data_IF_315937853408
#
_entry.id   IF_315937853408
#
_cell.length_a   1.000
_cell.length_b   1.000
_cell.length_c   1.000
_cell.angle_alpha   90.00
_cell.angle_beta   90.00
_cell.angle_gamma   90.00
#
_symmetry.space_group_name_H-M   'P 1'
#
loop_
_entity.id
_entity.type
_entity.pdbx_description
1 polymer ?
#
# COMPACT_ATOMS: atom_id res chain seq x y z
N UNK A 1 16.81 -18.64 20.02
CA UNK A 1 16.08 -18.25 18.51
C UNK A 1 16.35 -16.92 18.60
N UNK A 2 17.08 -16.47 17.34
CA UNK A 2 17.55 -15.41 17.07
C UNK A 2 15.68 -14.69 16.53
N UNK A 3 15.00 -14.14 17.21
CA UNK A 3 13.96 -12.98 16.61
C UNK A 3 14.23 -12.64 15.36
N UNK A 4 13.36 -13.44 14.63
CA UNK A 4 13.32 -13.21 13.10
C UNK A 4 12.92 -11.41 13.07
N UNK A 5 13.73 -10.70 13.06
CA UNK A 5 12.59 -9.46 12.66
C UNK A 5 12.51 -9.34 10.79
N UNK A 6 11.11 -8.92 10.80
CA UNK A 6 10.65 -8.55 9.70
C UNK A 6 11.15 -7.50 8.96
N UNK A 7 12.10 -7.82 8.06
CA UNK A 7 12.68 -6.51 7.40
C UNK A 7 11.68 -6.23 6.14
N UNK A 8 10.50 -5.11 6.38
CA UNK A 8 10.06 -4.59 4.90
C UNK A 8 10.45 -3.58 4.20
N UNK A 9 11.71 -3.44 4.57
CA UNK A 9 12.81 -2.08 3.42
C UNK A 9 13.68 -3.03 2.63
N UNK A 10 13.13 -4.35 2.62
CA UNK A 10 13.93 -5.17 1.93
C UNK A 10 13.62 -5.31 0.20
N UNK A 11 14.52 -5.40 -1.14
CA UNK A 11 14.22 -5.60 -2.51
C UNK A 11 13.33 -4.17 -2.82
N UNK A 12 13.79 -2.97 -1.96
CA UNK A 12 13.21 -1.87 -2.58
C UNK A 12 13.80 -1.46 -3.90
N UNK A 13 12.78 -0.47 -4.58
CA UNK A 13 13.44 -0.11 -6.05
C UNK A 13 13.53 1.06 -6.42
N UNK A 14 13.96 2.12 -6.18
CA UNK A 14 13.79 3.45 -6.51
C UNK A 14 12.41 3.84 -7.13
N UNK A 15 12.49 4.64 -7.99
CA UNK A 15 11.29 5.49 -8.84
C UNK A 15 11.44 7.15 -8.85
N UNK A 16 11.73 7.49 -9.97
CA UNK A 16 12.61 8.84 -10.24
C UNK A 16 11.26 9.84 -10.61
N UNK A 17 10.44 8.88 -11.46
CA UNK A 17 9.35 9.01 -12.08
C UNK A 17 8.11 9.93 -11.20
N UNK A 18 7.43 11.32 -12.10
CA UNK A 18 6.87 12.44 -11.23
C UNK A 18 5.29 11.65 -11.54
N UNK A 19 4.75 10.82 -12.39
CA UNK A 19 4.24 10.53 -12.22
C UNK A 19 4.16 8.91 -12.92
N UNK A 20 3.53 7.70 -12.21
CA UNK A 20 3.75 6.37 -12.55
C UNK A 20 2.24 5.50 -11.84
N UNK A 21 1.93 4.14 -12.55
CA UNK A 21 0.90 3.45 -12.02
C UNK A 21 1.66 2.57 -10.81
N UNK A 22 1.08 2.05 -10.54
CA UNK A 22 1.30 0.82 -9.38
C UNK A 22 -0.04 -0.28 -9.68
N UNK A 23 0.60 -0.94 -10.41
CA UNK A 23 -0.56 -2.45 -10.76
C UNK A 23 -0.20 -3.32 -10.12
N UNK A 24 -1.53 -4.33 -10.25
CA UNK A 24 -1.26 -5.97 -9.63
C UNK A 24 -2.06 -6.29 -10.85
N UNK A 25 -1.22 -7.50 -11.08
CA UNK A 25 -1.79 -8.45 -12.69
C UNK A 25 -2.45 -9.48 -12.09
N UNK A 26 -3.72 -9.33 -11.27
CA UNK A 26 -4.11 -10.59 -10.58
C UNK A 26 -4.57 -11.84 -11.52
N UNK A 27 -3.22 -12.37 -11.54
CA UNK A 27 -3.12 -13.81 -12.06
C UNK A 27 -3.24 -14.63 -10.93
N UNK A 28 -4.32 -15.36 -11.13
CA UNK A 28 -4.82 -16.43 -9.94
C UNK A 28 -3.80 -17.69 -10.62
N UNK A 29 -3.07 -17.91 -11.38
CA UNK A 29 -2.14 -18.85 -11.47
C UNK A 29 -1.12 -18.60 -11.38
N UNK A 30 -0.48 -17.46 -11.49
CA UNK A 30 1.00 -16.54 -11.03
C UNK A 30 0.62 -15.64 -10.11
N UNK A 31 1.10 -15.98 -8.82
CA UNK A 31 1.36 -15.13 -7.87
C UNK A 31 2.26 -13.95 -7.51
N UNK A 32 2.32 -12.70 -9.11
CA UNK A 32 2.67 -12.23 -9.34
C UNK A 32 2.61 -11.52 -8.28
N UNK A 33 4.14 -10.20 -7.85
CA UNK A 33 3.84 -9.15 -7.25
C UNK A 33 3.08 -7.91 -7.59
N UNK A 34 2.88 -6.74 -6.98
CA UNK A 34 2.89 -5.61 -7.57
C UNK A 34 4.07 -4.80 -7.75
N UNK A 35 4.02 -4.23 -8.98
CA UNK A 35 4.85 -3.44 -9.79
C UNK A 35 4.64 -1.99 -9.89
N UNK A 36 5.29 -1.30 -10.19
CA UNK A 36 5.59 0.23 -11.14
C UNK A 36 5.28 0.29 -11.93
N UNK A 37 4.37 1.15 -12.78
CA UNK A 37 4.59 0.90 -14.14
C UNK A 37 4.47 2.91 -14.71
N UNK A 38 5.83 2.80 -15.42
CA UNK A 38 5.66 4.28 -15.76
C UNK A 38 5.20 4.99 -17.08
N UNK A 39 5.34 3.66 -17.72
CA UNK A 39 4.68 3.58 -19.36
C UNK A 39 3.00 4.73 -19.34
N UNK A 40 2.99 5.91 -19.81
CA UNK A 40 1.98 6.42 -20.00
C UNK A 40 0.47 6.16 -20.76
N UNK A 41 0.95 5.11 -21.76
CA UNK A 41 0.16 4.41 -22.55
C UNK A 41 -0.46 3.12 -22.02
N UNK A 42 -0.26 3.13 -20.73
CA UNK A 42 -1.02 1.76 -20.14
C UNK A 42 -1.25 2.74 -18.63
N UNK A 43 -1.82 4.05 -18.70
CA UNK A 43 -2.59 4.74 -17.41
C UNK A 43 -3.82 4.18 -17.15
N UNK A 44 -4.70 3.47 -18.16
CA UNK A 44 -5.83 3.59 -17.97
C UNK A 44 -6.14 1.88 -17.30
N UNK A 45 -5.06 1.04 -16.80
CA UNK A 45 -4.57 0.10 -16.44
C UNK A 45 -4.22 0.10 -15.18
N UNK A 46 -3.42 0.99 -14.99
CA UNK A 46 -2.72 1.61 -13.50
C UNK A 46 -3.96 1.58 -12.41
N UNK A 47 -4.00 0.97 -11.50
CA UNK A 47 -4.83 0.36 -10.41
C UNK A 47 -4.46 1.65 -9.37
N UNK A 48 -2.84 2.05 -8.98
CA UNK A 48 -3.27 3.39 -8.44
C UNK A 48 -2.17 4.32 -9.34
N UNK A 49 -2.65 5.68 -8.75
CA UNK A 49 -2.11 6.48 -9.66
C UNK A 49 -1.40 7.48 -8.87
N UNK A 50 -0.10 7.27 -8.66
CA UNK A 50 1.02 8.32 -7.87
C UNK A 50 1.57 9.61 -8.83
N UNK A 51 1.02 10.66 -8.17
CA UNK A 51 1.88 11.87 -8.33
C UNK A 51 2.83 12.47 -7.51
N UNK A 52 4.36 12.06 -8.11
CA UNK A 52 5.28 12.96 -7.08
C UNK A 52 5.60 14.24 -7.72
N UNK A 53 5.07 15.47 -6.33
CA UNK A 53 5.47 16.36 -6.62
C UNK A 53 6.84 17.09 -5.97
N UNK A 54 6.88 15.80 -4.88
CA UNK A 54 8.54 16.30 -4.11
C UNK A 54 9.67 16.50 -4.74
N UNK A 55 9.96 15.83 -6.06
CA UNK A 55 11.41 15.86 -6.57
C UNK A 55 12.23 15.00 -6.01
N UNK A 56 11.84 14.29 -5.08
CA UNK A 56 12.50 13.22 -4.45
C UNK A 56 12.16 11.78 -4.80
N UNK A 57 13.59 11.39 -5.12
CA UNK A 57 13.10 9.98 -5.68
C UNK A 57 12.32 9.36 -4.29
N UNK A 58 11.39 8.01 -4.46
CA UNK A 58 10.71 7.42 -3.55
C UNK A 58 11.10 6.01 -3.78
N UNK A 59 10.88 5.07 -2.64
CA UNK A 59 11.17 3.52 -2.92
C UNK A 59 10.04 2.95 -2.72
N UNK A 60 10.11 2.69 -3.41
CA UNK A 60 8.72 1.48 -4.17
C UNK A 60 9.08 0.02 -3.60
N UNK A 61 8.47 -0.82 -2.64
CA UNK A 61 8.17 -1.97 -2.43
C UNK A 61 7.06 -3.04 -2.78
N UNK A 62 7.33 -4.35 -3.33
CA UNK A 62 6.35 -4.63 -3.29
C UNK A 62 6.18 -6.20 -2.10
N UNK A 63 5.30 -5.39 -1.18
CA UNK A 63 4.68 -6.45 -0.37
C UNK A 63 4.31 -8.01 -0.32
N UNK A 64 2.92 -7.96 -1.41
CA UNK A 64 2.19 -9.28 -1.85
C UNK A 64 3.64 -9.86 -2.38
N UNK A 65 3.76 -11.75 -1.44
CA UNK A 65 4.42 -11.98 -2.60
C UNK A 65 5.70 -12.03 -1.94
N UNK A 66 6.09 -11.22 -1.59
CA UNK A 66 7.89 -11.04 -1.02
C UNK A 66 7.82 -10.76 0.41
N UNK A 67 6.76 -10.17 1.20
CA UNK A 67 7.08 -10.28 2.51
C UNK A 67 6.33 -11.12 3.57
N UNK A 68 7.00 -12.04 3.68
CA UNK A 68 6.60 -13.48 4.30
C UNK A 68 5.83 -12.99 5.84
N UNK A 69 4.52 -12.59 5.78
CA UNK A 69 4.03 -12.25 7.46
C UNK A 69 3.13 -13.69 7.73
N UNK A 70 3.36 -14.18 9.41
CA UNK A 70 3.01 -15.69 9.42
C UNK A 70 2.57 -15.34 10.54
N UNK A 71 0.99 -15.53 11.02
CA UNK A 71 0.19 -16.23 12.18
C UNK A 71 1.45 -17.18 12.61
N UNK A 72 0.93 -17.51 14.10
CA UNK A 72 1.45 -17.95 15.18
C UNK A 72 1.18 -19.50 14.49
N UNK A 73 -0.05 -20.03 13.94
CA UNK A 73 -0.20 -21.15 13.12
C UNK A 73 0.46 -21.52 12.04
N UNK A 74 1.42 -20.42 11.43
CA UNK A 74 2.16 -20.98 10.20
C UNK A 74 1.92 -20.26 8.88
N UNK A 75 0.34 -20.16 8.84
CA UNK A 75 -0.01 -19.88 7.76
C UNK A 75 0.09 -18.35 7.46
N UNK A 76 -0.06 -18.01 6.19
CA UNK A 76 0.39 -16.38 5.90
C UNK A 76 -0.92 -15.61 6.26
N UNK A 77 -0.05 -14.28 6.60
CA UNK A 77 -1.16 -13.51 7.54
C UNK A 77 -1.28 -12.34 6.11
N UNK A 78 -2.25 -12.00 6.22
CA UNK A 78 -2.66 -10.47 5.22
C UNK A 78 -1.92 -9.56 5.52
N UNK A 79 -1.79 -9.24 4.20
CA UNK A 79 -1.07 -8.22 4.03
C UNK A 79 -1.73 -7.15 2.80
N UNK A 80 -0.64 -5.76 2.31
CA UNK A 80 -0.92 -5.18 1.83
C UNK A 80 -0.16 -5.52 0.51
N UNK A 81 -0.33 -4.75 -0.84
CA UNK A 81 0.37 -5.03 -2.20
C UNK A 81 1.10 -4.57 -2.24
N UNK A 82 1.76 -2.94 -1.82
CA UNK A 82 2.64 -2.20 -1.93
C UNK A 82 2.87 -1.15 -0.46
N UNK A 83 4.41 -0.77 -0.79
CA UNK A 83 4.00 0.03 -0.05
C UNK A 83 5.19 1.54 -0.40
N UNK A 84 5.01 2.47 -0.14
CA UNK A 84 6.01 3.75 -1.02
C UNK A 84 6.78 4.31 -0.14
N UNK A 85 8.00 4.76 0.30
CA UNK A 85 8.28 5.54 1.11
C UNK A 85 9.90 6.64 0.92
N UNK A 86 10.08 7.37 1.39
CA UNK A 86 11.38 8.24 1.32
C UNK A 86 11.20 9.07 2.84
N UNK A 87 12.39 9.78 3.15
CA UNK A 87 12.51 10.65 4.26
C UNK A 87 11.23 10.89 5.08
N UNK A 88 10.37 11.52 4.46
CA UNK A 88 9.36 12.27 4.64
C UNK A 88 8.14 11.40 5.14
N UNK A 89 7.65 10.49 3.58
CA UNK A 89 6.59 9.50 4.01
C UNK A 89 6.90 8.13 3.74
N UNK A 90 5.70 7.34 4.32
CA UNK A 90 5.39 6.29 4.49
C UNK A 90 3.97 5.71 3.77
N UNK A 91 3.54 5.51 3.26
CA UNK A 91 2.44 5.01 1.91
C UNK A 91 2.38 3.16 1.95
N UNK A 92 1.46 2.78 2.78
CA UNK A 92 0.82 1.58 2.61
C UNK A 92 -0.30 1.34 1.54
N UNK A 93 -0.22 0.52 0.56
CA UNK A 93 -1.11 0.37 -0.98
C UNK A 93 -1.40 -0.72 -0.54
N UNK A 94 -3.26 -0.96 -1.11
CA UNK A 94 -3.96 -2.01 -1.19
C UNK A 94 -4.73 -1.81 -2.70
N UNK A 95 -4.72 -2.71 -3.35
CA UNK A 95 -5.27 -2.61 -4.84
C UNK A 95 -6.26 -3.60 -5.04
N UNK A 96 -7.42 -3.05 -5.95
CA UNK A 96 -8.54 -3.68 -5.70
C UNK A 96 -8.82 -3.77 -7.39
N UNK A 97 -9.29 -4.93 -7.64
CA UNK A 97 -10.27 -4.64 -9.17
C UNK A 97 -11.70 -5.46 -8.70
N UNK A 98 -12.23 -5.06 -7.64
CA UNK A 98 -13.40 -5.75 -7.15
C UNK A 98 -14.76 -4.73 -7.20
N UNK A 99 -16.01 -5.15 -7.65
CA UNK A 99 -17.36 -4.33 -7.55
C UNK A 99 -18.11 -4.05 -6.42
N UNK A 100 -18.24 -4.98 -5.47
CA UNK A 100 -18.32 -4.54 -4.00
C UNK A 100 -17.85 -5.36 -3.00
N UNK A 101 -17.86 -4.98 -1.62
CA UNK A 101 -17.77 -5.21 -0.50
C UNK A 101 -16.16 -5.53 0.05
N UNK A 102 -15.59 -5.19 -0.93
CA UNK A 102 -13.97 -4.67 -0.86
C UNK A 102 -13.89 -3.84 -0.03
N UNK A 103 -14.05 -2.99 0.70
CA UNK A 103 -13.68 -1.59 1.51
C UNK A 103 -12.91 -2.49 2.58
N UNK A 104 -14.10 -3.03 3.39
CA UNK A 104 -13.68 -3.73 5.03
C UNK A 104 -12.15 -4.61 4.94
N UNK A 105 -12.07 -5.74 3.74
CA UNK A 105 -11.42 -6.59 4.20
C UNK A 105 -9.84 -5.68 3.66
N UNK A 106 -9.80 -4.84 2.62
CA UNK A 106 -8.72 -3.73 2.17
C UNK A 106 -8.46 -2.82 3.56
N UNK A 107 -9.27 -2.44 4.38
CA UNK A 107 -8.71 -1.88 5.38
C UNK A 107 -8.36 -2.07 6.41
N UNK A 108 -9.69 -3.39 7.07
CA UNK A 108 -9.38 -3.85 8.24
C UNK A 108 -8.72 -5.54 8.49
N UNK A 109 -8.35 -5.58 7.21
CA UNK A 109 -7.82 -7.03 6.84
C UNK A 109 -6.16 -7.16 6.25
N UNK A 110 -5.95 -6.05 5.52
CA UNK A 110 -4.73 -6.17 4.86
C UNK A 110 -4.15 -4.51 4.90
N UNK A 111 -4.19 -3.62 4.66
CA UNK A 111 -3.93 -2.29 5.38
C UNK A 111 -3.90 -2.45 7.01
N UNK A 112 -4.61 -2.73 7.91
CA UNK A 112 -4.34 -2.69 9.04
C UNK A 112 -3.22 -3.96 9.40
N UNK A 113 -3.51 -4.90 8.78
CA UNK A 113 -2.63 -5.58 9.21
C UNK A 113 -1.04 -5.79 9.18
N UNK A 114 -1.01 -5.16 7.93
CA UNK A 114 0.71 -4.43 7.27
C UNK A 114 1.06 -3.69 8.55
N UNK A 115 -0.15 -2.33 8.39
CA UNK A 115 0.82 -1.66 9.40
C UNK A 115 0.96 -1.65 10.92
N UNK A 116 0.11 -2.58 11.52
CA UNK A 116 0.43 -3.81 12.75
C UNK A 116 2.27 -3.67 13.15
N UNK A 117 2.31 -4.66 11.92
CA UNK A 117 3.15 -5.78 12.02
C UNK A 117 4.57 -4.73 11.70
N UNK A 118 4.30 -3.72 10.55
CA UNK A 118 5.60 -3.28 10.58
C UNK A 118 5.99 -2.03 11.75
N UNK A 119 5.07 -1.61 12.65
CA UNK A 119 5.35 -0.84 13.84
C UNK A 119 5.63 -1.92 14.93
N UNK A 120 5.85 -3.64 15.15
CA UNK A 120 6.69 -3.96 15.58
C UNK A 120 7.93 -4.43 15.63
N UNK A 121 8.11 -4.13 14.77
CA UNK A 121 9.61 -4.31 13.80
C UNK A 121 10.58 -3.37 13.53
N UNK A 122 9.34 -1.77 12.68
CA UNK A 122 9.86 -0.94 12.47
C UNK A 122 9.23 0.85 13.53
N UNK A 123 10.16 1.49 13.33
CA UNK A 123 9.72 2.66 13.85
C UNK A 123 8.72 3.64 12.90
N UNK A 124 7.82 3.61 13.01
CA UNK A 124 6.86 4.33 12.28
C UNK A 124 6.94 5.77 12.15
N UNK A 125 7.15 6.29 13.66
CA UNK A 125 7.09 7.63 13.69
C UNK A 125 8.30 8.36 13.34
N UNK A 126 9.21 8.20 12.76
CA UNK A 126 10.50 8.44 11.77
C UNK A 126 10.03 9.17 10.49
N UNK A 127 8.60 8.55 10.09
CA UNK A 127 7.84 9.29 9.13
C UNK A 127 7.16 10.69 9.40
N UNK A 128 7.16 11.62 9.10
CA UNK A 128 6.34 13.08 9.22
C UNK A 128 5.26 11.98 8.44
N UNK A 129 4.66 11.62 7.56
CA UNK A 129 3.55 11.36 6.70
C UNK A 129 3.14 10.55 6.73
N UNK A 130 2.53 9.38 6.68
CA UNK A 130 2.24 8.24 7.18
C UNK A 130 0.67 7.99 6.31
N UNK A 131 0.67 7.65 5.70
CA UNK A 131 -0.82 7.22 4.69
C UNK A 131 -0.80 6.34 4.16
N UNK A 132 -2.08 5.79 4.24
CA UNK A 132 -2.84 4.22 3.57
C UNK A 132 -3.23 4.69 2.60
N UNK A 133 -3.78 3.88 1.63
CA UNK A 133 -4.47 3.66 0.76
C UNK A 133 -5.23 2.59 0.31
N UNK A 134 -6.47 2.79 0.18
CA UNK A 134 -7.52 1.31 -0.41
C UNK A 134 -7.46 1.67 -1.86
N UNK A 135 -6.87 1.25 -3.02
CA UNK A 135 -7.17 1.67 -4.77
C UNK A 135 -8.04 0.80 -5.01
N UNK A 136 -9.01 0.88 -5.59
CA UNK A 136 -10.16 -0.26 -6.63
C UNK A 136 -10.21 0.61 -8.20
N UNK A 137 -9.62 0.01 -8.96
CA UNK A 137 -9.72 0.39 -10.27
C UNK A 137 -10.91 0.47 -11.24
N UNK A 138 -11.60 -0.15 -10.24
CA UNK A 138 -13.26 -0.34 -11.37
C UNK A 138 -14.25 1.08 -10.26
N UNK A 139 -13.56 0.97 -9.05
CA UNK A 139 -14.06 2.72 -8.28
C UNK A 139 -13.28 3.79 -8.03
N UNK A 140 -12.38 4.31 -9.56
CA UNK A 140 -11.42 5.31 -8.87
C UNK A 140 -11.70 6.23 -8.42
N UNK A 141 -12.84 7.31 -8.15
CA UNK A 141 -13.41 8.05 -7.39
C UNK A 141 -14.66 7.57 -6.73
N UNK A 142 -14.62 7.33 -5.31
CA UNK A 142 -15.14 6.91 -4.63
C UNK A 142 -16.26 7.99 -3.87
N UNK A 143 -18.08 8.15 -4.53
CA UNK A 143 -18.52 9.10 -4.22
C UNK A 143 -19.31 9.06 -2.88
N UNK A 144 -18.77 8.22 -1.62
CA UNK A 144 -19.54 8.22 -0.69
C UNK A 144 -18.34 8.83 0.66
N UNK A 145 -18.93 9.17 1.92
CA UNK A 145 -17.76 9.62 2.57
C UNK A 145 -17.84 8.54 3.55
N UNK A 146 -17.11 8.29 3.41
CA UNK A 146 -16.20 6.92 4.45
C UNK A 146 -15.59 7.86 5.84
N UNK A 147 -15.76 8.90 6.40
CA UNK A 147 -15.17 9.85 6.94
C UNK A 147 -14.92 9.32 8.10
N UNK A 148 -16.21 8.74 8.78
CA UNK A 148 -15.96 7.68 10.09
C UNK A 148 -15.17 6.67 10.70
N UNK A 149 -15.02 5.91 9.33
CA UNK A 149 -14.45 4.81 8.88
C UNK A 149 -12.54 5.65 9.12
N UNK A 150 -12.80 6.42 7.94
CA UNK A 150 -10.83 7.00 8.18
C UNK A 150 -10.75 7.74 9.18
N UNK A 151 -11.69 8.44 10.21
CA UNK A 151 -10.82 9.01 11.64
C UNK A 151 -11.01 7.76 12.66
N UNK A 152 -11.25 6.59 12.63
CA UNK A 152 -11.25 5.60 13.17
C UNK A 152 -9.99 5.13 13.13
N UNK A 153 -9.93 4.51 11.63
CA UNK A 153 -8.43 3.98 11.44
C UNK A 153 -7.00 4.73 11.57
N UNK A 154 -7.44 6.01 11.35
CA UNK A 154 -6.53 7.04 12.31
C UNK A 154 -6.27 7.01 13.40
N UNK A 155 -7.19 7.56 14.43
CA UNK A 155 -7.36 7.08 15.60
C UNK A 155 -6.30 5.86 16.31
N UNK A 156 -6.79 4.41 15.89
CA UNK A 156 -6.23 3.17 15.87
C UNK A 156 -5.33 3.49 15.59
N UNK A 157 -4.30 3.60 14.15
CA UNK A 157 -3.12 3.28 13.55
C UNK A 157 -2.10 4.34 13.70
N UNK A 158 -2.93 5.22 13.55
CA UNK A 158 -1.72 6.81 13.50
C UNK A 158 -1.80 7.41 12.36
N UNK A 159 -2.50 6.56 11.06
CA UNK A 159 -1.80 6.43 9.57
C UNK A 159 -3.25 6.84 9.22
N UNK A 160 -3.32 7.75 8.34
CA UNK A 160 -3.88 8.42 7.37
C UNK A 160 -4.89 7.80 6.24
N UNK A 161 -5.65 7.56 6.14
CA UNK A 161 -6.53 6.33 5.68
C UNK A 161 -7.21 7.40 4.46
N UNK A 162 -6.82 6.76 3.09
CA UNK A 162 -8.05 7.70 2.02
C UNK A 162 -8.29 6.61 1.09
N UNK A 163 -9.37 6.29 0.74
CA UNK A 163 -9.92 5.32 -0.44
C UNK A 163 -10.24 6.11 -1.77
N UNK A 164 -9.89 5.82 -3.13
CA UNK A 164 -9.46 6.64 -3.98
C UNK A 164 -7.85 5.99 -4.53
N UNK A 165 -7.70 6.17 -5.93
CA UNK A 165 -6.68 5.52 -6.50
C UNK A 165 -5.69 6.60 -6.93
N UNK A 166 -6.19 8.02 -6.86
CA UNK A 166 -5.01 8.97 -6.75
C UNK A 166 -4.09 9.62 -5.58
N UNK A 167 -2.84 9.07 -5.36
CA UNK A 167 -1.72 9.30 -4.88
C UNK A 167 -0.90 10.47 -4.86
N UNK A 168 -1.02 11.60 -4.24
CA UNK A 168 0.04 13.06 -3.83
C UNK A 168 0.83 12.68 -3.06
N UNK A 169 2.20 12.80 -3.90
CA UNK A 169 3.59 13.15 -2.32
C UNK A 169 3.50 14.60 -3.35
N UNK A 170 3.83 15.20 -1.90
CA UNK A 170 4.06 16.77 -2.31
C UNK A 170 5.45 17.30 -1.65
#
# INVERSE_FOLDING_TARGET
MKERVIDFFKDEMPVGDALFGICDDEDEAAKTPAYVDADAKNKEEWTAVVTNRSGKIISFIAVDNKIEIRRENGQMENRCDAMLHNDEYIIFIELKNQNKDWIKHAVEDQLATTINVFKQWHDISLFKHKLAYACNKRHRRFAFSNKEDMQRFRNQHGVRLNIGCDIMIK
#
